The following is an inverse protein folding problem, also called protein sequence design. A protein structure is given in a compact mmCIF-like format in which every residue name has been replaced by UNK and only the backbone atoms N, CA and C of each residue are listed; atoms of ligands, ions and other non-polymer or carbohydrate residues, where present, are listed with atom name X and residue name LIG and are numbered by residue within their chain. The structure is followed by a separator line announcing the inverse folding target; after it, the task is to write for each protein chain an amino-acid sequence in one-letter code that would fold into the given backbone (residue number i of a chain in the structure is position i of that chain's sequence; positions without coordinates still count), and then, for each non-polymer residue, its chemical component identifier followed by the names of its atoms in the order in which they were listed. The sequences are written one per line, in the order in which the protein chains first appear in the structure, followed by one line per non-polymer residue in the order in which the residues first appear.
data_IF_650571182433
#
_entry.id   IF_650571182433
#
_cell.length_a   1.000
_cell.length_b   1.000
_cell.length_c   1.000
_cell.angle_alpha   90.00
_cell.angle_beta   90.00
_cell.angle_gamma   90.00
#
_symmetry.space_group_name_H-M   'P 1'
#
loop_
_entity.id
_entity.type
_entity.pdbx_description
1 polymer ?
#
# COMPACT_ATOMS: atom_id res chain seq x y z
N UNK A 1 -11.89 -12.50 -11.87
CA UNK A 1 -11.55 -11.72 -12.47
C UNK A 1 -10.89 -11.02 -12.48
N UNK A 2 -10.77 -9.33 -12.01
CA UNK A 2 -9.35 -8.66 -11.99
C UNK A 2 -9.25 -8.10 -10.35
N UNK A 3 -8.24 -9.23 -10.21
CA UNK A 3 -7.68 -9.34 -8.52
C UNK A 3 -7.32 -7.51 -8.18
N UNK A 4 -7.34 -7.12 -8.71
CA UNK A 4 -6.85 -5.74 -8.87
C UNK A 4 -7.70 -4.54 -8.30
N UNK A 5 -9.09 -4.99 -8.65
CA UNK A 5 -10.19 -4.56 -8.40
C UNK A 5 -10.50 -4.46 -6.78
N UNK A 6 -10.24 -5.48 -5.93
CA UNK A 6 -10.55 -5.42 -4.74
C UNK A 6 -9.71 -4.76 -4.06
N UNK A 7 -8.82 -4.43 -4.09
CA UNK A 7 -7.48 -3.67 -3.55
C UNK A 7 -7.96 -2.41 -3.58
N UNK A 8 -7.85 -2.15 -5.14
CA UNK A 8 -8.04 -0.83 -5.44
C UNK A 8 -8.74 0.04 -4.77
N UNK A 9 -10.19 -0.92 -4.70
CA UNK A 9 -11.38 -0.50 -3.55
C UNK A 9 -10.98 -0.09 -2.34
N UNK A 10 -10.14 -1.10 -1.50
CA UNK A 10 -9.92 -0.51 0.20
C UNK A 10 -8.63 0.55 -0.11
N UNK A 11 -7.69 0.48 -1.38
CA UNK A 11 -6.78 1.58 -0.82
C UNK A 11 -7.41 2.97 -1.11
N UNK A 12 -8.55 3.55 -1.98
CA UNK A 12 -9.53 4.08 -1.93
C UNK A 12 -10.28 4.65 -0.38
N UNK A 13 -10.93 3.72 -0.16
CA UNK A 13 -11.24 3.39 1.37
C UNK A 13 -10.33 4.18 2.37
N UNK A 14 -9.15 3.44 2.70
CA UNK A 14 -8.13 3.77 3.39
C UNK A 14 -7.67 5.39 3.49
N UNK A 15 -7.38 5.72 2.07
CA UNK A 15 -6.93 6.94 1.80
C UNK A 15 -7.85 7.91 2.30
N UNK A 16 -9.42 7.63 2.26
CA UNK A 16 -10.48 8.67 2.94
C UNK A 16 -10.43 8.85 4.35
N UNK A 17 -10.01 7.48 4.70
CA UNK A 17 -9.82 7.36 6.51
C UNK A 17 -8.93 8.27 6.60
N UNK A 18 -7.98 8.60 6.32
CA UNK A 18 -6.29 9.08 6.37
C UNK A 18 -6.50 10.13 6.21
N UNK A 19 -7.51 10.57 5.84
CA UNK A 19 -7.55 12.66 5.50
C UNK A 19 -8.61 12.95 6.54
N UNK A 20 -9.08 12.10 7.88
CA UNK A 20 -9.46 12.67 9.08
C UNK A 20 -8.38 13.22 9.85
N UNK A 21 -8.40 14.02 11.01
CA UNK A 21 -7.34 14.61 11.80
C UNK A 21 -7.56 13.73 12.72
N UNK A 22 -8.14 13.06 13.17
CA UNK A 22 -7.81 12.45 13.99
C UNK A 22 -8.15 10.40 13.27
N UNK A 23 -6.68 9.97 13.11
CA UNK A 23 -6.38 8.82 12.84
C UNK A 23 -6.35 7.82 14.30
N UNK A 24 -7.15 7.43 15.02
CA UNK A 24 -6.33 6.16 15.77
C UNK A 24 -4.96 5.38 15.70
N UNK A 25 -4.49 4.84 16.76
CA UNK A 25 -2.62 4.37 15.99
C UNK A 25 -3.53 2.99 15.50
N UNK A 26 -4.55 2.03 16.13
CA UNK A 26 -5.28 0.91 15.67
C UNK A 26 -5.35 1.00 14.41
N UNK A 27 -6.18 2.07 13.78
CA UNK A 27 -6.70 2.27 12.62
C UNK A 27 -5.74 1.86 11.73
N UNK A 28 -4.59 3.01 11.61
CA UNK A 28 -3.24 2.89 11.21
C UNK A 28 -2.60 1.80 10.70
N UNK A 29 -2.68 0.89 12.00
CA UNK A 29 -1.74 -0.75 11.83
C UNK A 29 -2.89 -1.10 11.30
N UNK A 30 -3.87 -1.33 11.33
CA UNK A 30 -5.01 -2.00 10.82
C UNK A 30 -4.68 -1.78 9.21
N UNK A 31 -5.00 -0.72 8.50
CA UNK A 31 -4.55 -0.25 7.23
C UNK A 31 -2.67 -0.96 6.76
N UNK A 32 -2.06 -0.87 7.71
CA UNK A 32 -0.58 -1.02 7.38
C UNK A 32 -0.35 -2.83 7.22
N UNK A 33 -0.99 -3.38 7.55
CA UNK A 33 -1.44 -4.63 8.06
C UNK A 33 -2.07 -5.29 6.97
N UNK A 34 -3.22 -4.52 6.34
CA UNK A 34 -3.65 -5.34 5.29
C UNK A 34 -3.12 -4.95 3.99
N UNK A 35 -2.29 -3.62 3.60
CA UNK A 35 -1.31 -2.99 2.61
C UNK A 35 0.43 -4.84 2.67
N UNK A 36 0.21 -5.03 3.91
CA UNK A 36 1.39 -5.63 3.93
C UNK A 36 1.40 -7.03 3.75
N UNK A 37 0.12 -7.27 3.97
CA UNK A 37 -0.24 -8.61 3.63
C UNK A 37 -0.85 -9.01 2.23
N UNK A 38 -0.79 -7.66 1.16
CA UNK A 38 -1.77 -7.75 0.07
C UNK A 38 -0.38 -8.41 -0.91
N UNK A 39 -0.33 -9.70 -1.04
CA UNK A 39 0.38 -10.30 -2.84
C UNK A 39 -0.02 -9.00 -3.81
N UNK A 40 -0.90 -8.73 -3.89
CA UNK A 40 -0.97 -7.69 -5.15
C UNK A 40 -0.56 -6.19 -5.29
N UNK A 41 0.09 -5.82 -3.69
CA UNK A 41 0.87 -4.50 -3.93
C UNK A 41 2.46 -5.28 -3.80
N UNK A 42 2.20 -6.09 -2.76
CA UNK A 42 4.12 -6.85 -2.70
C UNK A 42 4.05 -8.12 -2.77
N UNK A 43 4.49 -8.67 -4.16
CA UNK A 43 4.30 -10.06 -4.18
C UNK A 43 5.07 -10.61 -3.22
N UNK A 44 6.42 -9.96 -3.64
CA UNK A 44 7.99 -10.56 -2.80
C UNK A 44 8.16 -9.71 -1.52
N UNK A 45 8.45 -10.22 -0.66
CA UNK A 45 9.06 -9.86 0.75
C UNK A 45 9.48 -8.47 0.70
N UNK A 46 10.88 -9.00 0.05
CA UNK A 46 11.99 -7.56 -0.58
C UNK A 46 11.41 -6.35 -1.07
N UNK A 47 10.36 -6.59 -1.81
CA UNK A 47 9.48 -5.24 -1.75
C UNK A 47 8.89 -4.52 -1.29
N UNK A 48 8.23 -4.90 0.10
CA UNK A 48 8.48 -4.59 0.99
C UNK A 48 9.69 -3.00 1.88
N UNK A 49 10.80 -3.41 1.55
CA UNK A 49 12.13 -2.45 1.92
C UNK A 49 11.44 -1.12 1.51
N UNK A 50 11.02 -1.18 0.59
CA UNK A 50 10.93 0.72 -0.05
C UNK A 50 10.55 1.13 0.64
N UNK A 51 9.02 0.48 0.99
CA UNK A 51 7.83 0.85 1.84
C UNK A 51 8.18 1.62 3.11
N UNK A 52 8.77 0.44 3.89
CA UNK A 52 9.50 0.48 5.25
C UNK A 52 9.94 1.87 5.16
N UNK A 53 10.93 1.72 4.13
CA UNK A 53 11.60 2.98 4.65
C UNK A 53 11.11 4.50 3.96
N UNK A 54 10.07 4.26 3.50
CA UNK A 54 9.56 5.42 2.56
C UNK A 54 8.62 6.22 3.96
N UNK A 55 8.16 5.09 4.39
CA UNK A 55 6.71 5.57 5.56
C UNK A 55 7.37 5.76 7.14
N UNK A 56 8.36 5.08 7.02
CA UNK A 56 8.96 4.62 8.50
C UNK A 56 10.18 5.52 8.93
N UNK A 57 11.15 4.86 7.84
CA UNK A 57 12.88 5.32 7.86
C UNK A 57 13.05 3.88 8.52
N UNK A 58 12.88 2.47 8.14
CA UNK A 58 12.89 1.82 8.89
C UNK A 58 13.87 1.30 7.86
N UNK A 59 14.77 0.01 8.38
CA UNK A 59 15.79 -0.58 7.65
C UNK A 59 15.59 -2.20 8.13
N UNK A 60 14.94 -3.16 8.14
CA UNK A 60 15.13 -4.40 9.05
C UNK A 60 15.86 -5.32 8.51
N UNK A 61 16.30 -6.11 9.26
CA UNK A 61 17.81 -7.48 9.04
C UNK A 61 16.55 -8.55 8.10
N UNK A 62 17.64 -9.41 7.54
CA UNK A 62 17.61 -9.74 6.39
C UNK A 62 16.74 -11.14 7.06
N UNK A 63 17.11 -11.28 7.83
CA UNK A 63 15.96 -12.44 8.82
C UNK A 63 14.41 -12.05 9.34
N UNK A 64 14.71 -10.64 9.27
CA UNK A 64 13.35 -9.91 9.47
C UNK A 64 12.01 -10.00 8.18
N UNK A 65 12.80 -9.80 7.31
CA UNK A 65 12.49 -9.21 5.70
C UNK A 65 11.93 -10.58 5.06
N UNK A 66 12.92 -11.90 5.53
CA UNK A 66 12.44 -13.24 4.85
C UNK A 66 11.02 -13.65 5.16
N UNK A 67 10.18 -13.33 6.46
CA UNK A 67 8.90 -13.71 7.45
C UNK A 67 7.83 -12.21 6.84
N UNK A 68 6.80 -12.27 6.66
CA UNK A 68 5.79 -11.23 6.88
C UNK A 68 5.04 -11.19 7.85
N UNK A 69 5.18 -12.27 8.68
CA UNK A 69 4.28 -12.05 9.95
C UNK A 69 4.90 -11.41 10.64
N UNK A 70 7.04 -11.52 10.73
CA UNK A 70 7.58 -10.84 11.49
C UNK A 70 7.60 -9.20 11.07
N UNK A 71 7.71 -8.77 10.18
CA UNK A 71 7.84 -7.46 9.58
C UNK A 71 6.52 -7.11 10.16
N UNK A 72 5.24 -7.42 9.85
CA UNK A 72 4.14 -6.74 10.13
C UNK A 72 3.78 -6.74 11.65
N UNK A 73 4.23 -7.17 12.65
CA UNK A 73 4.70 -7.54 13.72
C UNK A 73 5.51 -5.81 14.89
N UNK A 74 6.79 -6.15 13.53
CA UNK A 74 6.99 -5.36 14.15
C UNK A 74 7.19 -4.06 13.82
N UNK A 75 6.09 -3.64 12.68
CA UNK A 75 5.85 -2.55 12.01
C UNK A 75 4.75 -1.80 13.15
N UNK A 76 4.02 -2.93 13.42
CA UNK A 76 2.67 -3.07 14.03
C UNK A 76 3.44 -1.97 15.27
N UNK A 77 4.09 -2.67 16.04
CA UNK A 77 4.92 -2.12 17.39
C UNK A 77 5.90 -0.27 17.29
N UNK A 78 6.19 -0.55 16.28
CA UNK A 78 6.52 1.01 16.13
C UNK A 78 5.63 1.65 15.45
N UNK A 79 4.14 1.81 15.02
CA UNK A 79 3.51 2.26 15.18
C UNK A 79 2.88 2.58 16.46
N UNK A 80 2.42 1.63 16.93
CA UNK A 80 1.90 1.47 18.57
C UNK A 80 2.95 2.84 19.77
N UNK A 81 4.03 2.38 19.41
CA UNK A 81 5.05 3.05 20.30
C UNK A 81 5.28 4.20 19.94
N UNK A 82 5.23 4.76 18.53
CA UNK A 82 5.94 6.20 18.07
C UNK A 82 4.91 7.06 18.93
N UNK A 83 5.96 8.44 19.13
CA UNK A 83 5.38 9.24 19.76
C UNK A 83 4.58 10.20 18.30
N UNK A 84 3.89 11.60 18.85
CA UNK A 84 3.10 12.41 18.21
C UNK A 84 3.51 12.67 16.78
N UNK A 85 5.11 13.35 16.76
CA UNK A 85 5.43 14.03 15.75
C UNK A 85 5.75 13.16 14.89
N UNK A 86 6.30 11.91 15.01
CA UNK A 86 6.39 10.33 14.61
C UNK A 86 5.44 9.70 13.56
N UNK A 87 3.84 9.57 14.55
CA UNK A 87 2.78 9.79 14.11
C UNK A 87 2.26 10.23 13.05
N UNK A 88 2.37 11.69 13.11
CA UNK A 88 1.80 12.56 11.72
C UNK A 88 2.61 12.06 10.60
N UNK A 89 4.04 11.94 10.95
CA UNK A 89 4.79 11.83 9.48
C UNK A 89 4.30 10.40 9.29
N UNK A 90 4.33 9.08 9.77
CA UNK A 90 3.98 7.96 9.34
C UNK A 90 2.53 8.21 8.44
N UNK A 91 1.34 8.79 9.04
CA UNK A 91 0.16 9.09 8.48
C UNK A 91 0.53 9.73 7.46
N UNK A 92 1.01 10.76 7.22
CA UNK A 92 1.09 11.63 5.76
C UNK A 92 2.03 10.36 5.07
N UNK A 93 2.72 10.09 5.26
CA UNK A 93 3.72 9.48 3.93
C UNK A 93 2.79 7.96 3.64
N UNK A 94 2.21 7.20 4.40
CA UNK A 94 1.07 6.54 4.41
C UNK A 94 -0.02 6.86 2.78
N UNK A 95 -0.31 7.95 3.41
CA UNK A 95 -1.29 8.92 2.43
C UNK A 95 -0.85 8.86 0.66
N UNK A 96 0.46 9.12 0.58
CA UNK A 96 1.20 10.00 -0.31
C UNK A 96 1.47 8.37 -0.99
N UNK A 97 1.97 7.52 -0.13
CA UNK A 97 1.90 5.88 -1.20
C UNK A 97 1.20 5.61 -1.40
N UNK A 98 -0.43 5.73 -0.81
CA UNK A 98 -1.42 4.67 -0.74
C UNK A 98 -1.94 5.51 -2.43
N UNK A 99 -1.82 6.97 -2.40
CA UNK A 99 -2.47 7.96 -3.19
C UNK A 99 -1.59 7.35 -4.64
N UNK A 100 -0.15 7.52 -4.70
CA UNK A 100 0.65 6.68 -5.94
C UNK A 100 0.47 5.45 -6.16
N UNK A 101 0.03 4.43 -5.41
CA UNK A 101 -0.56 3.17 -5.51
C UNK A 101 -1.92 3.30 -6.27
N UNK A 102 -2.38 4.47 -5.89
CA UNK A 102 -3.89 4.07 -6.46
C UNK A 102 -4.04 4.87 -8.04
N UNK A 103 -2.80 5.72 -8.55
CA UNK A 103 -2.61 6.07 -9.70
C UNK A 103 -2.19 5.23 -10.82
N UNK A 104 -1.19 4.36 -9.74
CA UNK A 104 -0.50 3.48 -10.70
C UNK A 104 -1.57 2.20 -11.60
N UNK A 105 -2.62 1.65 -9.78
CA UNK A 105 -3.15 0.67 -10.56
C UNK A 105 -4.37 1.50 -11.58
N UNK A 106 -5.04 3.11 -11.15
CA UNK A 106 -5.88 3.16 -12.25
C UNK A 106 -5.13 3.61 -13.77
N UNK A 107 -3.98 3.58 -13.55
CA UNK A 107 -3.21 4.05 -15.04
C UNK A 107 -3.27 2.59 -15.91
N UNK A 108 -2.74 1.07 -15.24
CA UNK A 108 -2.82 -0.16 -15.61
C UNK A 108 -3.95 -0.24 -16.02
N UNK A 109 -4.74 0.00 -15.26
CA UNK A 109 -6.26 -0.72 -15.82
C UNK A 109 -6.50 0.21 -17.61
N UNK A 110 -6.34 1.63 -17.12
CA UNK A 110 -6.07 2.45 -18.20
C UNK A 110 -5.74 1.82 -19.66
N UNK A 111 -4.12 1.41 -19.48
CA UNK A 111 -3.60 0.78 -20.54
C UNK A 111 -3.80 -0.48 -20.89
N UNK A 112 -4.32 -1.44 -20.10
CA UNK A 112 -5.00 -2.59 -21.04
C UNK A 112 -5.96 -2.23 -21.65
N UNK A 113 -7.07 -1.24 -21.08
CA UNK A 113 -8.42 -1.10 -21.99
C UNK A 113 -8.03 -0.95 -23.09
N UNK A 114 -6.81 0.00 -23.31
CA UNK A 114 -6.78 1.29 -24.38
C UNK A 114 -6.12 -0.12 -25.84
N UNK A 115 -5.25 -1.02 -24.89
CA UNK A 115 -4.58 -2.06 -25.47
C UNK A 115 -5.99 -2.90 -26.41
N UNK A 116 -6.71 -3.02 -25.39
CA UNK A 116 -7.70 -4.28 -25.76
C UNK A 116 -8.78 -3.84 -27.12
N UNK A 117 -8.88 -1.91 -27.19
CA UNK A 117 -9.66 -1.67 -27.91
C UNK A 117 -8.71 -1.17 -29.00
N UNK A 118 -7.33 -1.35 -28.89
CA UNK A 118 -6.66 -1.38 -30.57
C UNK A 118 -6.82 -2.52 -31.19
N UNK A 119 -6.68 -3.55 -30.34
CA UNK A 119 -6.63 -4.96 -30.90
C UNK A 119 -8.06 -4.85 -31.63
N UNK A 120 -9.46 -4.34 -31.06
CA UNK A 120 -10.94 -4.95 -31.36
C UNK A 120 -10.63 -3.55 -32.74
N UNK A 121 -10.23 -2.47 -32.70
CA UNK A 121 -10.39 -1.62 -34.26
C UNK A 121 -9.68 -2.74 -35.25
N UNK A 122 -8.27 -3.36 -35.15
CA UNK A 122 -7.64 -4.13 -35.90
C UNK A 122 -8.28 -5.19 -36.53
N UNK A 123 -8.84 -5.71 -35.25
CA UNK A 123 -10.07 -6.60 -36.18
C UNK A 123 -10.84 -6.58 -36.70
N UNK A 124 -11.58 -5.41 -36.71
CA UNK A 124 -12.53 -4.77 -37.31
C UNK A 124 -12.41 -4.34 -39.09
N UNK A 125 -10.89 -4.59 -39.70
CA UNK A 125 -10.70 -4.21 -40.78
C UNK A 125 -10.64 -5.76 -41.42
#
# INVERSE_FOLDING_TARGET
MFGGNKMYKELIIYRNELKNSKVPKYKLIGIVTEILISKEIFQKNFEIGLFLKEIFDIDYKEYVMKSRTMIIARTSRIIHNSENDEYIDYKKNLYFFITGQIEKMKNEQKKEKNEFDGWMSSNEN
#
